data_IF_489425867371
#
_entry.id   IF_489425867371
#
_cell.length_a   1.000
_cell.length_b   1.000
_cell.length_c   1.000
_cell.angle_alpha   90.00
_cell.angle_beta   90.00
_cell.angle_gamma   90.00
#
_symmetry.space_group_name_H-M   'P 1'
#
loop_
_entity.id
_entity.type
_entity.pdbx_description
1 polymer ?
#
# COMPACT_ATOMS: atom_id res chain seq x y z
N UNK A 1 -0.03 14.92 -7.97
CA UNK A 1 -0.58 14.86 -8.90
C UNK A 1 -2.10 14.26 -8.94
N UNK A 2 -2.20 13.66 -7.75
CA UNK A 2 -3.82 12.62 -7.76
C UNK A 2 -4.62 14.07 -7.24
N UNK A 3 -4.01 14.74 -6.41
CA UNK A 3 -5.12 16.21 -6.51
C UNK A 3 -5.10 17.51 -7.79
N UNK A 4 -3.89 17.10 -8.19
CA UNK A 4 -4.21 18.04 -9.50
C UNK A 4 -5.05 17.19 -10.43
N UNK A 5 -4.85 16.02 -10.53
CA UNK A 5 -5.79 15.41 -11.75
C UNK A 5 -7.56 15.30 -11.50
N UNK A 6 -7.79 15.80 -9.63
CA UNK A 6 -9.09 16.05 -9.27
C UNK A 6 -9.86 17.09 -9.32
N UNK A 7 -8.27 18.11 -9.38
CA UNK A 7 -8.60 20.10 -9.88
C UNK A 7 -9.04 20.25 -8.35
N UNK A 8 -8.26 20.13 -7.14
CA UNK A 8 -8.79 20.69 -5.73
C UNK A 8 -6.99 20.89 -4.90
N UNK A 9 -6.67 20.54 -6.06
CA UNK A 9 -5.08 20.88 -5.06
C UNK A 9 -4.83 22.31 -4.71
N UNK A 10 -5.06 23.49 -4.82
CA UNK A 10 -5.21 24.67 -3.55
C UNK A 10 -5.89 24.55 -2.08
N UNK A 11 -7.29 23.75 -2.09
CA UNK A 11 -8.20 23.49 -1.70
C UNK A 11 -7.61 22.49 -0.32
N UNK A 12 -6.80 21.25 -0.88
CA UNK A 12 -5.95 20.62 -0.08
C UNK A 12 -4.69 21.14 0.52
N UNK A 13 -4.11 21.67 -0.38
CA UNK A 13 -2.55 22.48 0.13
C UNK A 13 -3.20 23.10 1.34
N UNK A 14 -4.42 24.45 1.34
CA UNK A 14 -4.79 24.80 2.24
C UNK A 14 -4.73 24.30 3.89
N UNK A 15 -4.97 22.84 3.86
CA UNK A 15 -5.74 22.18 5.03
C UNK A 15 -4.40 20.85 5.30
N UNK A 16 -3.68 20.55 4.66
CA UNK A 16 -2.92 19.01 4.19
C UNK A 16 -2.18 19.07 5.52
N UNK A 17 -1.86 17.93 6.25
CA UNK A 17 -1.17 17.55 7.24
C UNK A 17 -0.16 16.28 6.35
N UNK A 18 1.04 17.67 5.92
CA UNK A 18 2.33 16.81 5.45
C UNK A 18 3.02 15.73 6.38
N UNK A 19 3.17 14.69 6.43
CA UNK A 19 4.04 13.98 7.31
C UNK A 19 5.70 13.97 5.72
N UNK A 20 6.90 14.19 6.67
CA UNK A 20 7.83 14.03 6.26
C UNK A 20 8.61 12.56 6.54
N UNK A 21 7.92 11.65 7.20
CA UNK A 21 8.13 10.30 7.57
C UNK A 21 7.14 10.01 8.30
N UNK A 22 7.09 8.48 8.25
CA UNK A 22 5.70 7.66 9.20
C UNK A 22 4.29 7.34 8.23
N UNK A 23 3.03 6.81 8.94
CA UNK A 23 1.97 6.64 8.89
C UNK A 23 1.05 7.49 8.44
N UNK A 24 0.18 8.07 7.69
CA UNK A 24 -1.17 8.97 7.88
C UNK A 24 -2.29 8.63 8.56
N UNK A 25 -2.04 7.15 8.25
CA UNK A 25 -3.35 6.92 8.93
C UNK A 25 -3.55 6.93 10.79
N UNK A 26 -2.99 6.46 11.06
CA UNK A 26 -2.73 6.85 12.81
C UNK A 26 -3.06 7.89 12.99
N UNK A 27 -2.88 9.32 12.25
CA UNK A 27 -3.42 10.97 12.63
C UNK A 27 -5.19 10.41 12.17
N UNK A 28 -5.66 9.82 11.48
CA UNK A 28 -7.07 9.75 11.70
C UNK A 28 -7.64 8.97 12.93
N UNK A 29 -7.19 7.79 13.47
CA UNK A 29 -7.19 7.18 14.19
C UNK A 29 -7.29 8.47 15.64
N UNK A 30 -6.02 9.09 15.92
CA UNK A 30 -5.95 10.31 17.12
C UNK A 30 -6.82 11.33 16.89
N UNK A 31 -7.36 11.60 15.66
CA UNK A 31 -8.10 12.59 15.48
C UNK A 31 -7.67 13.98 15.09
N UNK A 32 -6.73 14.04 14.87
CA UNK A 32 -5.21 14.48 14.15
C UNK A 32 -5.95 15.42 12.62
N UNK A 33 -6.65 14.42 12.04
CA UNK A 33 -7.06 14.28 10.83
C UNK A 33 -8.51 13.60 10.56
N UNK A 34 -9.30 14.31 9.36
CA UNK A 34 -10.83 13.61 8.86
C UNK A 34 -10.24 12.21 7.91
N UNK A 35 -8.95 12.59 7.40
CA UNK A 35 -9.17 11.65 5.94
C UNK A 35 -7.50 11.52 5.84
N UNK A 36 -7.08 10.50 5.90
CA UNK A 36 -5.71 9.73 5.27
C UNK A 36 -5.46 9.01 3.77
N UNK A 37 -4.71 9.42 2.97
CA UNK A 37 -4.37 8.54 1.57
C UNK A 37 -2.97 8.22 2.20
N UNK A 38 -2.78 6.80 2.02
CA UNK A 38 -1.74 6.09 1.79
C UNK A 38 -2.26 4.64 1.40
N UNK A 39 -0.94 3.80 0.93
CA UNK A 39 -0.93 2.44 0.65
C UNK A 39 -1.87 1.21 1.46
N UNK A 40 -2.90 0.93 0.59
CA UNK A 40 -3.58 -0.41 1.19
C UNK A 40 -2.91 -1.13 2.20
N UNK A 41 -1.49 -1.68 1.48
CA UNK A 41 -0.92 -2.94 2.43
C UNK A 41 0.03 -2.10 3.58
N UNK A 42 -0.35 -0.43 3.75
CA UNK A 42 0.06 -0.31 5.14
C UNK A 42 -1.16 0.51 6.19
N UNK A 43 -2.59 0.33 5.23
CA UNK A 43 -3.66 0.59 5.80
C UNK A 43 -4.17 -0.29 6.73
N UNK A 44 -4.41 -1.54 6.33
CA UNK A 44 -4.46 -2.81 6.72
C UNK A 44 -4.07 -3.42 8.32
N UNK A 45 -2.84 -3.21 8.51
CA UNK A 45 -2.66 -2.74 9.97
C UNK A 45 -2.97 -1.76 10.72
N UNK A 46 -3.37 -1.02 10.38
CA UNK A 46 -3.79 0.17 11.25
C UNK A 46 -4.93 -0.02 11.99
N UNK A 47 -5.33 0.06 13.53
CA UNK A 47 -6.89 0.16 14.57
C UNK A 47 -6.70 1.47 14.78
N UNK A 48 -8.64 1.20 14.79
CA UNK A 48 -9.24 2.71 14.85
C UNK A 48 -9.67 3.25 13.60
N UNK A 49 -9.27 2.97 12.56
CA UNK A 49 -9.40 3.78 10.92
C UNK A 49 -10.76 2.91 10.81
N UNK A 50 -11.69 3.58 9.93
CA UNK A 50 -12.30 2.75 8.59
C UNK A 50 -11.57 2.94 7.25
N UNK A 51 -11.64 2.41 6.44
CA UNK A 51 -10.89 2.14 5.12
C UNK A 51 -12.24 2.17 4.43
N UNK A 52 -11.68 3.66 3.51
CA UNK A 52 -13.06 3.56 2.71
C UNK A 52 -13.32 2.67 1.28
N UNK A 53 -12.06 2.37 0.82
CA UNK A 53 -11.29 1.52 -0.58
C UNK A 53 -10.74 2.73 -1.27
N UNK A 54 -9.84 1.71 -2.32
CA UNK A 54 -9.18 2.16 -3.09
C UNK A 54 -9.77 3.59 -3.79
N UNK A 55 -8.79 4.39 -4.38
CA UNK A 55 -8.74 5.28 -5.35
C UNK A 55 -9.92 4.75 -6.50
N UNK A 56 -10.23 5.74 -7.07
CA UNK A 56 -10.38 5.69 -8.77
C UNK A 56 -9.10 5.15 -9.48
N UNK A 57 -9.34 3.92 -10.43
CA UNK A 57 -8.43 3.50 -10.99
C UNK A 57 -7.68 4.44 -12.29
N UNK A 58 -8.35 5.40 -12.78
CA UNK A 58 -7.42 6.21 -13.17
C UNK A 58 -6.94 6.94 -12.45
N UNK A 59 -6.87 7.33 -11.19
CA UNK A 59 -5.62 7.98 -10.68
C UNK A 59 -5.06 7.59 -9.48
N UNK A 60 -5.07 6.17 -9.43
CA UNK A 60 -4.72 5.24 -8.21
C UNK A 60 -3.41 5.15 -8.75
N UNK A 61 -2.43 4.97 -7.56
CA UNK A 61 -0.86 5.46 -8.27
C UNK A 61 -0.89 3.38 -7.66
N UNK A 62 -0.59 2.78 -9.01
CA UNK A 62 -0.29 1.08 -8.66
C UNK A 62 1.37 0.52 -8.23
N UNK A 63 1.61 -0.16 -6.99
CA UNK A 63 2.83 -0.42 -6.91
C UNK A 63 3.29 -1.44 -7.17
N UNK A 64 3.68 -2.30 -7.89
CA UNK A 64 3.93 -3.28 -7.89
C UNK A 64 4.97 -3.93 -7.63
N UNK A 65 4.91 -5.29 -6.54
CA UNK A 65 5.64 -5.86 -5.69
C UNK A 65 6.48 -7.22 -6.43
N UNK A 66 7.49 -7.23 -6.78
CA UNK A 66 8.18 -8.43 -7.29
C UNK A 66 9.12 -8.94 -6.03
N UNK A 67 9.72 -10.15 -6.14
CA UNK A 67 10.62 -10.72 -5.28
C UNK A 67 11.42 -11.45 -6.52
N UNK A 68 13.02 -11.27 -6.25
CA UNK A 68 13.78 -12.54 -7.07
C UNK A 68 15.21 -13.14 -6.46
N UNK A 69 15.61 -13.85 -6.47
CA UNK A 69 16.84 -14.41 -6.01
C UNK A 69 18.31 -13.34 -6.54
N UNK A 70 18.97 -12.74 -5.95
CA UNK A 70 19.86 -12.12 -6.42
C UNK A 70 21.11 -13.42 -6.79
N UNK A 71 21.33 -12.53 -7.96
CA UNK A 71 22.45 -13.38 -8.84
C UNK A 71 24.23 -13.92 -7.98
N UNK A 72 24.21 -13.16 -7.10
CA UNK A 72 25.09 -13.75 -6.09
C UNK A 72 25.00 -14.50 -4.98
N UNK A 73 24.03 -14.63 -4.35
CA UNK A 73 23.69 -15.51 -3.66
C UNK A 73 23.95 -17.33 -3.67
N UNK A 74 24.93 -17.20 -2.40
CA UNK A 74 25.04 -18.42 -1.91
C UNK A 74 24.14 -19.89 -1.75
N UNK A 75 23.09 -19.09 -1.62
CA UNK A 75 21.63 -19.91 -1.41
C UNK A 75 20.59 -20.11 -2.39
N UNK A 76 20.40 -19.93 -3.43
CA UNK A 76 20.24 -19.97 -4.89
C UNK A 76 18.79 -20.59 -4.62
N UNK A 77 19.12 -22.09 -4.35
CA UNK A 77 18.03 -22.66 -4.18
C UNK A 77 16.84 -22.66 -3.01
N UNK A 78 17.43 -21.95 -1.98
CA UNK A 78 16.50 -22.15 -1.16
C UNK A 78 15.84 -20.70 -0.64
N UNK A 79 16.96 -19.65 -1.57
CA UNK A 79 15.87 -18.28 -2.16
C UNK A 79 14.78 -18.79 -3.03
N UNK A 80 15.08 -19.33 -4.08
CA UNK A 80 13.86 -19.61 -4.85
C UNK A 80 12.77 -20.76 -3.98
N UNK A 81 13.02 -21.51 -3.52
CA UNK A 81 11.76 -22.21 -2.52
C UNK A 81 11.09 -21.43 -1.43
N UNK A 82 11.76 -20.03 -1.16
CA UNK A 82 11.48 -19.07 -0.23
C UNK A 82 10.09 -18.45 -0.77
N UNK A 83 10.55 -18.17 -2.45
CA UNK A 83 9.60 -17.11 -3.10
C UNK A 83 8.11 -18.07 -3.66
N UNK A 84 8.66 -19.86 -4.17
CA UNK A 84 7.81 -20.13 -4.80
C UNK A 84 6.76 -20.70 -3.15
N UNK A 85 7.18 -20.87 -2.08
CA UNK A 85 6.35 -20.56 -0.96
C UNK A 85 5.26 -19.48 -0.73
N UNK A 86 5.99 -18.58 -0.92
CA UNK A 86 5.42 -17.17 -0.31
C UNK A 86 4.03 -16.75 -1.80
N UNK A 87 4.87 -17.01 -2.99
CA UNK A 87 3.65 -17.30 -4.07
C UNK A 87 2.82 -18.60 -4.58
N UNK A 88 2.87 -19.23 -3.23
CA UNK A 88 1.62 -20.39 -3.91
C UNK A 88 0.54 -20.31 -4.01
N UNK A 89 -0.19 -20.72 -4.65
CA UNK A 89 -2.01 -20.27 -4.86
C UNK A 89 -2.97 -20.22 -3.14
N UNK A 90 -2.08 -20.94 -2.43
CA UNK A 90 -2.73 -20.98 -1.35
C UNK A 90 -2.31 -19.75 -0.38
N UNK A 91 -1.37 -19.25 -0.49
CA UNK A 91 -0.98 -17.98 -0.33
C UNK A 91 -1.83 -16.53 -0.33
N UNK A 92 -2.35 -16.91 -1.66
CA UNK A 92 -3.69 -15.81 -2.04
C UNK A 92 -4.29 -15.02 -1.34
N UNK A 93 -5.21 -16.01 -0.45
CA UNK A 93 -5.81 -14.80 0.38
C UNK A 93 -5.30 -14.30 1.89
N UNK A 94 -4.04 -15.16 2.04
CA UNK A 94 -2.79 -13.88 2.98
C UNK A 94 -2.33 -12.82 2.35
N UNK A 95 -2.55 -13.12 1.39
CA UNK A 95 -1.32 -11.30 0.28
C UNK A 95 -2.89 -10.58 0.26
N UNK A 96 -3.93 -10.90 0.05
CA UNK A 96 -5.18 -10.17 0.07
C UNK A 96 -5.76 -9.57 0.97
N UNK A 97 -5.33 -10.32 2.34
CA UNK A 97 -5.51 -9.96 3.96
C UNK A 97 -4.43 -9.38 4.00
N UNK A 98 -3.53 -8.90 3.81
CA UNK A 98 -2.47 -7.82 4.03
C UNK A 98 -2.47 -6.90 3.06
N UNK A 99 -3.65 -6.47 2.26
CA UNK A 99 -3.77 -5.43 1.42
C UNK A 99 -2.74 -5.29 0.32
N UNK A 100 -2.88 -6.69 -0.29
CA UNK A 100 -2.47 -6.87 -1.57
C UNK A 100 -3.27 -7.12 -2.24
N UNK A 101 -3.02 -6.74 -3.70
CA UNK A 101 -4.48 -7.12 -4.68
C UNK A 101 -3.93 -8.09 -5.97
N UNK A 102 -4.91 -8.87 -6.05
CA UNK A 102 -4.60 -10.37 -6.92
C UNK A 102 -4.45 -10.27 -8.16
N UNK A 103 -3.31 -9.75 -8.88
CA UNK A 103 -3.01 -9.92 -10.15
C UNK A 103 -1.77 -9.10 -10.63
N UNK A 104 -1.37 -10.02 -12.05
CA UNK A 104 0.05 -8.87 -12.70
C UNK A 104 -1.04 -7.49 -12.73
N UNK A 105 0.10 -6.19 -13.13
CA UNK A 105 -0.24 -4.87 -13.32
C UNK A 105 -1.18 -4.94 -14.79
#
# INVERSE_FOLDING_TARGET
RIFDDLGISDEIAAKALILDEGLAAPRVADGEAEIALQNMTQLVGVEGIAILGPLPPDIQIQTGYAAAVSTNSEHKDVAAALIAYLTRPEAKALWVAAGFESGAP
#
